data_IF_634957508180
#
_entry.id   IF_634957508180
#
_cell.length_a   1.000
_cell.length_b   1.000
_cell.length_c   1.000
_cell.angle_alpha   90.00
_cell.angle_beta   90.00
_cell.angle_gamma   90.00
#
_symmetry.space_group_name_H-M   'P 1'
#
loop_
_entity.id
_entity.type
_entity.pdbx_description
1 polymer ?
#
# COMPACT_ATOMS: atom_id res chain seq x y z
N UNK A 1 10.70 -18.95 11.45
CA UNK A 1 11.19 -17.95 10.76
C UNK A 1 10.34 -16.30 10.71
N UNK A 2 11.41 -15.42 10.95
CA UNK A 2 10.14 -13.71 11.42
C UNK A 2 10.71 -13.63 9.33
N UNK A 3 9.04 -13.40 8.71
CA UNK A 3 9.22 -12.85 7.25
C UNK A 3 10.15 -11.36 7.04
N UNK A 4 10.72 -12.16 5.93
CA UNK A 4 11.57 -11.06 5.93
C UNK A 4 11.16 -9.59 5.13
N UNK A 5 10.56 -8.22 5.55
CA UNK A 5 10.15 -7.23 5.03
C UNK A 5 11.22 -6.75 4.05
N UNK A 6 11.29 -6.47 2.84
CA UNK A 6 12.43 -5.34 2.37
C UNK A 6 11.51 -4.14 1.41
N UNK A 7 12.25 -3.06 1.93
CA UNK A 7 11.73 -1.78 0.87
C UNK A 7 12.69 -1.88 -0.31
N UNK A 8 12.29 -1.77 -1.47
CA UNK A 8 12.81 -0.99 -2.70
C UNK A 8 12.62 -0.38 -3.27
N UNK A 9 13.20 0.73 -3.59
CA UNK A 9 13.11 2.15 -4.15
C UNK A 9 13.37 1.76 -5.78
N UNK A 10 12.39 2.52 -6.58
CA UNK A 10 12.38 2.46 -7.99
C UNK A 10 12.47 4.28 -8.19
N UNK A 11 12.78 4.51 -9.57
CA UNK A 11 12.15 5.64 -9.80
C UNK A 11 10.98 6.03 -9.73
N UNK A 12 9.87 5.48 -9.54
CA UNK A 12 8.29 6.15 -9.81
C UNK A 12 7.84 5.32 -8.27
N UNK A 13 8.35 4.22 -8.00
CA UNK A 13 7.54 3.63 -7.09
C UNK A 13 8.51 3.00 -5.65
N UNK A 14 7.82 3.05 -4.74
CA UNK A 14 8.37 2.24 -3.23
C UNK A 14 7.46 0.91 -3.78
N UNK A 15 8.26 0.33 -3.47
CA UNK A 15 7.58 -1.69 -3.41
C UNK A 15 8.11 -1.85 -1.90
N UNK A 16 7.36 -2.34 -1.11
CA UNK A 16 7.30 -3.30 0.00
C UNK A 16 7.16 -4.83 -0.13
N UNK A 17 8.22 -5.57 -0.07
CA UNK A 17 8.15 -6.75 -0.28
C UNK A 17 8.69 -7.50 0.17
N UNK A 18 7.44 -8.92 0.61
CA UNK A 18 7.81 -10.16 1.51
C UNK A 18 7.76 -10.89 0.28
N UNK A 19 7.74 -12.73 2.03
CA UNK A 19 7.83 -13.95 0.89
C UNK A 19 6.65 -14.16 0.16
N UNK A 20 5.70 -13.54 0.47
CA UNK A 20 4.24 -13.73 0.47
C UNK A 20 3.62 -12.57 -0.50
N UNK A 21 3.72 -11.84 -0.47
CA UNK A 21 3.26 -10.53 -1.36
C UNK A 21 4.06 -9.24 -1.37
N UNK A 22 3.62 -8.35 -2.25
CA UNK A 22 4.55 -6.98 -1.73
C UNK A 22 2.98 -6.26 -2.65
N UNK A 23 3.62 -5.04 -1.95
CA UNK A 23 2.58 -3.72 -1.80
C UNK A 23 3.77 -2.45 -2.91
N UNK A 24 3.07 -1.67 -3.95
CA UNK A 24 3.53 -1.00 -4.60
C UNK A 24 2.84 0.12 -4.24
N UNK A 25 3.22 1.76 -4.38
CA UNK A 25 2.55 2.80 -4.91
C UNK A 25 3.93 3.84 -4.89
N UNK A 26 3.45 4.99 -6.10
CA UNK A 26 3.89 5.47 -7.09
C UNK A 26 3.97 7.31 -6.01
N UNK A 27 5.13 7.31 -5.81
CA UNK A 27 5.84 8.32 -4.48
C UNK A 27 5.98 9.65 -5.89
N UNK A 28 6.22 9.82 -6.93
CA UNK A 28 5.62 10.85 -7.40
C UNK A 28 4.82 11.69 -7.73
N UNK A 29 3.54 10.79 -7.17
CA UNK A 29 2.10 11.49 -7.28
C UNK A 29 1.80 12.18 -5.77
N UNK A 30 2.00 11.52 -5.02
CA UNK A 30 2.87 12.08 -3.63
C UNK A 30 3.12 13.42 -3.27
N UNK A 31 4.18 13.43 -4.20
CA UNK A 31 5.13 14.34 -3.76
C UNK A 31 4.48 15.81 -4.42
N UNK A 32 3.74 15.70 -5.20
CA UNK A 32 3.38 16.39 -6.13
C UNK A 32 1.35 16.97 -5.31
N UNK A 33 1.39 15.99 -4.39
CA UNK A 33 0.08 16.19 -3.76
C UNK A 33 -1.34 15.86 -4.59
N UNK A 34 -0.66 14.74 -5.34
CA UNK A 34 -2.04 14.24 -6.13
C UNK A 34 -2.30 12.79 -5.51
N UNK A 35 -3.39 12.12 -6.00
CA UNK A 35 -3.70 10.88 -5.78
C UNK A 35 -2.59 9.94 -5.99
N UNK A 36 -2.47 8.78 -5.05
CA UNK A 36 -1.14 7.73 -5.35
C UNK A 36 -1.88 6.26 -5.58
N UNK A 37 -1.57 6.16 -6.76
CA UNK A 37 -1.89 4.66 -7.38
C UNK A 37 -1.39 3.72 -6.81
N UNK A 38 -1.45 2.56 -6.11
CA UNK A 38 -1.17 1.68 -5.21
C UNK A 38 -1.85 0.36 -5.75
N UNK A 39 -0.67 -0.52 -5.76
CA UNK A 39 -1.23 -1.91 -5.84
C UNK A 39 -0.97 -3.00 -4.71
N UNK A 40 -1.66 -3.88 -4.50
CA UNK A 40 -1.81 -4.75 -3.74
C UNK A 40 -2.01 -6.20 -4.24
N UNK A 41 -0.81 -6.51 -4.21
CA UNK A 41 -0.23 -7.94 -4.76
C UNK A 41 -1.07 -9.21 -3.77
N UNK A 42 -2.12 -8.67 -3.35
CA UNK A 42 -3.37 -9.79 -2.35
C UNK A 42 -4.62 -9.19 -2.64
N UNK A 43 -5.10 -10.23 -2.78
CA UNK A 43 -6.90 -9.54 -2.50
C UNK A 43 -6.98 -9.21 -0.65
N UNK A 44 -7.23 -7.73 -0.40
CA UNK A 44 -7.60 -7.38 1.06
C UNK A 44 -9.30 -7.48 1.05
N UNK A 45 -9.51 -8.38 2.24
CA UNK A 45 -10.53 -8.04 3.09
C UNK A 45 -10.99 -6.36 3.51
N UNK A 46 -12.00 -6.21 3.83
CA UNK A 46 -12.27 -4.69 4.02
C UNK A 46 -11.63 -4.62 5.40
N UNK A 47 -11.14 -5.57 6.31
CA UNK A 47 -10.46 -5.28 7.34
C UNK A 47 -8.74 -4.54 7.39
N UNK A 48 -8.49 -4.85 6.06
CA UNK A 48 -7.07 -4.75 5.19
C UNK A 48 -7.04 -3.19 5.04
N UNK A 49 -8.30 -2.77 4.05
CA UNK A 49 -8.70 -1.58 3.77
C UNK A 49 -9.14 -0.35 5.01
N UNK A 50 -9.74 -0.73 5.87
CA UNK A 50 -10.18 0.09 6.80
C UNK A 50 -8.62 -0.05 7.78
N UNK A 51 -7.77 -1.03 7.89
CA UNK A 51 -6.59 -0.23 8.46
C UNK A 51 -5.82 0.23 7.85
N UNK A 52 -5.68 0.69 6.53
CA UNK A 52 -5.05 1.48 6.45
C UNK A 52 -5.41 2.92 5.81
N UNK A 53 -6.57 3.12 5.97
CA UNK A 53 -7.36 4.15 6.25
C UNK A 53 -7.60 4.84 7.88
N UNK A 54 -7.61 4.10 8.94
CA UNK A 54 -7.42 4.48 10.25
C UNK A 54 -6.13 5.02 10.55
N UNK A 55 -5.22 4.79 9.82
CA UNK A 55 -3.88 5.89 9.94
C UNK A 55 -4.07 6.83 9.81
N UNK A 56 -5.48 7.75 9.40
CA UNK A 56 -5.36 9.29 8.81
C UNK A 56 -4.19 9.32 8.01
N UNK A 57 -3.28 8.63 6.95
CA UNK A 57 -2.15 9.03 6.57
C UNK A 57 -2.50 9.54 4.86
N UNK A 58 -3.70 8.19 4.65
CA UNK A 58 -4.25 8.21 3.17
C UNK A 58 -5.76 8.01 3.73
N UNK A 59 -6.55 8.85 2.71
CA UNK A 59 -7.63 8.33 2.73
C UNK A 59 -8.20 7.47 1.15
N UNK A 60 -8.71 6.22 1.26
CA UNK A 60 -9.04 5.26 -0.02
C UNK A 60 -9.97 5.83 -0.97
N UNK A 61 -9.76 5.77 -2.10
CA UNK A 61 -10.98 6.56 -3.09
C UNK A 61 -11.73 5.15 -3.67
N UNK A 62 -12.72 4.56 -2.79
CA UNK A 62 -13.41 3.49 -3.36
C UNK A 62 -14.00 3.86 -5.09
N UNK A 63 -13.91 4.77 -5.72
CA UNK A 63 -14.72 4.62 -6.98
C UNK A 63 -13.46 4.39 -8.42
N UNK A 64 -12.64 4.31 -7.82
CA UNK A 64 -10.94 4.00 -8.55
C UNK A 64 -10.44 3.16 -7.61
N UNK A 65 -11.19 1.89 -6.95
CA UNK A 65 -10.51 1.25 -6.18
C UNK A 65 -11.34 -0.24 -6.79
N UNK A 66 -10.32 -1.01 -8.00
CA UNK A 66 -10.35 -2.08 -8.24
C UNK A 66 -9.29 -3.43 -8.52
N UNK A 67 -9.94 -4.59 -8.24
CA UNK A 67 -9.49 -6.08 -8.39
C UNK A 67 -9.18 -6.16 -9.92
N UNK A 68 -7.71 -6.91 -9.98
CA UNK A 68 -7.46 -7.64 -11.67
C UNK A 68 -8.04 -8.70 -11.47
N UNK A 69 -8.34 -9.27 -11.71
CA UNK A 69 -8.32 -11.26 -11.72
C UNK A 69 -6.77 -11.48 -12.65
N UNK A 70 -6.72 -11.04 -13.89
CA UNK A 70 -5.92 -12.04 -14.42
C UNK A 70 -4.23 -11.94 -14.05
N UNK A 71 -4.49 -10.68 -13.17
CA UNK A 71 -2.88 -10.76 -12.49
C UNK A 71 -3.17 -10.47 -10.68
N UNK A 72 -4.36 -10.90 -10.54
CA UNK A 72 -4.44 -10.84 -9.00
C UNK A 72 -4.34 -9.71 -8.38
N UNK A 73 -4.35 -8.77 -9.07
CA UNK A 73 -3.59 -7.03 -8.31
C UNK A 73 -4.99 -6.57 -7.54
N UNK A 74 -4.96 -6.34 -6.94
CA UNK A 74 -5.66 -5.25 -6.02
C UNK A 74 -5.28 -3.49 -6.21
N UNK A 75 -6.09 -3.16 -7.27
CA UNK A 75 -5.75 -1.31 -7.20
C UNK A 75 -6.10 -0.56 -6.53
N UNK A 76 -5.79 0.18 -5.40
CA UNK A 76 -6.46 1.16 -4.72
C UNK A 76 -6.08 2.64 -5.60
N UNK A 77 -6.45 3.36 -5.07
CA UNK A 77 -6.21 4.98 -5.27
C UNK A 77 -6.13 5.26 -3.62
N UNK A 78 -4.93 6.09 -3.59
CA UNK A 78 -4.90 6.34 -1.98
C UNK A 78 -4.85 8.17 -2.21
N UNK A 79 -5.48 8.67 -1.19
CA UNK A 79 -5.68 10.27 -0.94
C UNK A 79 -4.83 10.39 -0.23
N UNK A 80 -3.50 11.32 -0.54
CA UNK A 80 -2.61 11.55 0.53
C UNK A 80 -3.43 12.84 1.88
N UNK A 81 -3.46 12.33 2.97
CA UNK A 81 -4.39 13.75 3.64
C UNK A 81 -3.05 15.04 5.10
N UNK A 82 -3.38 15.38 5.14
CA UNK A 82 -2.58 16.47 5.86
C UNK A 82 -1.67 15.72 6.78
N UNK A 83 0.20 15.64 6.75
CA UNK A 83 1.25 14.85 7.14
C UNK A 83 1.60 13.89 6.98
N UNK A 84 0.90 13.63 5.49
CA UNK A 84 1.34 12.46 4.40
C UNK A 84 2.92 12.46 4.35
N UNK A 85 3.57 11.15 4.80
CA UNK A 85 4.88 11.10 4.25
C UNK A 85 5.21 9.72 3.92
N UNK A 86 6.14 9.44 2.54
CA UNK A 86 6.50 7.91 1.85
C UNK A 86 6.78 7.13 3.26
N UNK A 87 7.62 7.74 3.99
CA UNK A 87 8.10 6.84 5.54
C UNK A 87 7.01 6.56 6.56
N UNK A 88 6.13 7.40 6.98
CA UNK A 88 4.81 6.99 7.11
C UNK A 88 4.01 5.86 6.64
N UNK A 89 4.18 5.95 5.47
CA UNK A 89 3.22 4.88 4.58
C UNK A 89 3.54 3.54 4.35
N UNK A 90 5.34 3.97 3.92
CA UNK A 90 6.06 2.63 4.27
C UNK A 90 6.01 1.71 5.50
N UNK A 91 6.00 2.67 6.71
CA UNK A 91 5.85 1.77 8.02
C UNK A 91 4.44 1.33 8.37
N UNK A 92 3.26 2.03 7.51
CA UNK A 92 2.12 1.43 7.79
C UNK A 92 1.69 -0.18 6.31
N UNK A 93 2.54 -0.01 5.59
CA UNK A 93 2.54 -1.11 4.93
C UNK A 93 3.90 -2.05 5.47
N UNK A 94 4.13 -2.37 5.89
CA UNK A 94 5.69 -2.73 6.32
C UNK A 94 4.47 -3.66 8.19
N UNK A 95 3.96 -2.84 8.28
CA UNK A 95 3.36 -3.25 9.47
C UNK A 95 2.24 -4.37 9.10
N UNK A 96 1.33 -3.80 7.95
CA UNK A 96 0.43 -4.76 7.43
C UNK A 96 0.91 -6.04 7.35
N UNK A 97 1.90 -5.51 6.67
CA UNK A 97 2.66 -7.14 5.77
C UNK A 97 3.43 -7.77 7.15
N UNK A 98 3.79 -7.60 8.20
CA UNK A 98 3.89 -8.49 9.47
C UNK A 98 3.05 -8.90 9.91
N UNK A 99 1.75 -8.48 10.07
CA UNK A 99 0.73 -9.16 10.51
C UNK A 99 -0.41 -10.13 9.41
N UNK A 100 -0.11 -9.79 8.46
CA UNK A 100 -0.86 -10.72 7.42
C UNK A 100 0.23 -12.01 7.27
N UNK A 101 1.45 -11.94 7.51
CA UNK A 101 2.59 -13.39 7.63
C UNK A 101 2.30 -13.90 8.79
N UNK A 102 1.77 -13.05 9.98
CA UNK A 102 1.44 -13.83 10.95
C UNK A 102 -0.01 -14.47 11.45
N UNK A 103 -0.49 -14.65 10.57
CA UNK A 103 -2.17 -15.10 10.37
C UNK A 103 -1.49 -16.51 8.90
#
# INVERSE_FOLDING_TARGET
MRSRIQVVYNEASIIIDSDKTFISFDHRYAAKGYPIPCELFIKPDYDVIDSIESTGIVRVDSDFTRYCSEYEVYRILLVPQPGYSDKKMIQVFSDLLRELNLT
#
